data_IF_404964015465
#
_entry.id   IF_404964015465
#
_cell.length_a   1.000
_cell.length_b   1.000
_cell.length_c   1.000
_cell.angle_alpha   90.00
_cell.angle_beta   90.00
_cell.angle_gamma   90.00
#
_symmetry.space_group_name_H-M   'P 1'
#
loop_
_entity.id
_entity.type
_entity.pdbx_description
1 polymer ?
#
# COMPACT_ATOMS: atom_id res chain seq x y z
N UNK A 1 -15.01 -15.99 -67.75
CA UNK A 1 -15.79 -16.62 -66.89
C UNK A 1 -15.02 -16.67 -65.98
N UNK A 2 -13.31 -17.34 -65.98
CA UNK A 2 -12.56 -17.03 -64.85
C UNK A 2 -12.86 -16.08 -64.22
N UNK A 3 -12.64 -14.78 -64.27
CA UNK A 3 -12.43 -13.47 -63.92
C UNK A 3 -13.34 -13.15 -62.91
N UNK A 4 -14.92 -13.97 -63.56
CA UNK A 4 -16.22 -13.79 -62.11
C UNK A 4 -15.96 -14.35 -61.01
N UNK A 5 -15.87 -15.56 -61.54
CA UNK A 5 -15.24 -16.84 -60.33
C UNK A 5 -14.38 -16.47 -59.22
N UNK A 6 -13.62 -16.13 -59.49
CA UNK A 6 -12.42 -15.19 -58.74
C UNK A 6 -12.96 -14.20 -57.30
N UNK A 7 -13.40 -12.89 -58.11
CA UNK A 7 -14.15 -11.67 -57.70
C UNK A 7 -15.50 -12.43 -56.59
N UNK A 8 -16.13 -13.33 -56.58
CA UNK A 8 -17.17 -14.03 -56.24
C UNK A 8 -16.83 -15.07 -54.91
N UNK A 9 -15.52 -15.74 -55.49
CA UNK A 9 -14.45 -16.56 -54.23
C UNK A 9 -13.81 -15.27 -52.97
N UNK A 10 -13.52 -14.19 -54.17
CA UNK A 10 -12.80 -13.31 -52.75
C UNK A 10 -13.88 -12.69 -51.69
N UNK A 11 -15.08 -12.38 -52.29
CA UNK A 11 -16.39 -12.16 -52.03
C UNK A 11 -16.48 -12.59 -50.36
N UNK A 12 -16.76 -14.01 -50.62
CA UNK A 12 -16.86 -14.83 -49.75
C UNK A 12 -16.36 -15.18 -48.45
N UNK A 13 -14.94 -15.18 -49.27
CA UNK A 13 -13.89 -15.59 -48.11
C UNK A 13 -13.41 -14.26 -47.38
N UNK A 14 -13.71 -13.15 -47.40
CA UNK A 14 -14.08 -12.15 -46.99
C UNK A 14 -14.74 -12.18 -46.08
N UNK A 15 -16.09 -11.96 -46.83
CA UNK A 15 -17.30 -12.53 -45.79
C UNK A 15 -16.95 -13.06 -44.48
N UNK A 16 -16.94 -14.41 -44.93
CA UNK A 16 -16.57 -15.59 -43.79
C UNK A 16 -15.34 -15.28 -42.63
N UNK A 17 -14.31 -14.08 -43.34
CA UNK A 17 -13.06 -13.80 -42.24
C UNK A 17 -13.76 -12.51 -41.80
N UNK A 18 -14.67 -11.81 -42.09
CA UNK A 18 -15.42 -10.77 -41.42
C UNK A 18 -16.28 -11.72 -40.48
N UNK A 19 -17.00 -12.58 -40.49
CA UNK A 19 -18.14 -13.28 -39.58
C UNK A 19 -17.59 -13.69 -38.66
N UNK A 20 -15.99 -14.46 -38.79
CA UNK A 20 -15.26 -15.06 -37.95
C UNK A 20 -14.43 -13.69 -36.87
N UNK A 21 -14.35 -12.62 -37.63
CA UNK A 21 -12.89 -11.66 -36.57
C UNK A 21 -14.58 -11.00 -35.82
N UNK A 22 -15.78 -11.09 -36.29
CA UNK A 22 -17.29 -10.72 -35.92
C UNK A 22 -17.39 -11.59 -34.51
N UNK A 23 -17.32 -12.45 -34.62
CA UNK A 23 -17.40 -13.93 -33.71
C UNK A 23 -15.91 -14.10 -32.13
N UNK A 24 -14.92 -13.50 -32.69
CA UNK A 24 -14.50 -13.53 -31.85
C UNK A 24 -14.33 -12.40 -30.81
N UNK A 25 -14.79 -11.12 -31.52
CA UNK A 25 -14.82 -9.84 -30.70
C UNK A 25 -15.60 -10.51 -30.13
N UNK A 26 -16.59 -10.74 -30.29
CA UNK A 26 -17.94 -10.82 -29.19
C UNK A 26 -17.35 -11.66 -28.25
N UNK A 27 -16.59 -13.16 -28.81
CA UNK A 27 -16.19 -13.61 -27.25
C UNK A 27 -15.24 -13.25 -26.87
N UNK A 28 -14.64 -12.22 -27.04
CA UNK A 28 -14.12 -11.10 -26.22
C UNK A 28 -14.51 -10.74 -25.32
N UNK A 29 -15.13 -9.85 -25.88
CA UNK A 29 -16.44 -8.87 -25.63
C UNK A 29 -17.17 -9.63 -24.29
N UNK A 30 -17.84 -10.77 -24.43
CA UNK A 30 -18.31 -11.26 -23.52
C UNK A 30 -18.11 -11.62 -22.28
N UNK A 31 -16.82 -12.00 -21.91
CA UNK A 31 -15.66 -11.72 -20.87
C UNK A 31 -15.88 -10.79 -20.02
N UNK A 32 -16.21 -9.70 -20.82
CA UNK A 32 -15.92 -8.05 -20.17
C UNK A 32 -17.39 -7.77 -19.32
N UNK A 33 -18.63 -8.04 -20.50
CA UNK A 33 -20.17 -7.91 -19.86
C UNK A 33 -19.92 -8.02 -18.35
N UNK A 34 -19.82 -9.30 -17.65
CA UNK A 34 -19.76 -9.40 -16.26
C UNK A 34 -19.49 -8.22 -15.38
N UNK A 35 -17.95 -7.77 -16.04
CA UNK A 35 -17.17 -7.12 -15.26
C UNK A 35 -17.94 -5.76 -15.16
N UNK A 36 -18.50 -5.37 -16.77
CA UNK A 36 -19.22 -4.08 -16.88
C UNK A 36 -20.41 -3.68 -15.86
N UNK A 37 -21.02 -5.04 -15.47
CA UNK A 37 -22.17 -4.96 -15.23
C UNK A 37 -22.13 -4.69 -13.54
N UNK A 38 -21.23 -5.28 -12.81
CA UNK A 38 -20.88 -5.34 -11.59
C UNK A 38 -20.21 -3.84 -11.13
N UNK A 39 -19.71 -3.23 -12.15
CA UNK A 39 -19.16 -1.62 -12.23
C UNK A 39 -19.92 -0.59 -12.54
N UNK A 40 -20.91 -1.52 -13.09
CA UNK A 40 -22.31 -0.47 -13.67
C UNK A 40 -23.08 -0.06 -11.90
N UNK A 41 -23.44 -1.23 -11.64
CA UNK A 41 -24.38 -1.46 -10.69
C UNK A 41 -23.60 -1.20 -9.36
N UNK A 42 -22.74 -1.07 -8.74
CA UNK A 42 -21.72 -0.47 -7.82
C UNK A 42 -21.77 1.16 -7.79
N UNK A 43 -22.20 1.47 -9.22
CA UNK A 43 -21.99 2.94 -9.30
C UNK A 43 -20.27 3.73 -9.92
N UNK A 44 -19.49 2.36 -10.21
CA UNK A 44 -17.96 3.24 -10.38
C UNK A 44 -18.21 3.78 -11.76
N UNK A 45 -18.93 3.96 -12.81
CA UNK A 45 -18.72 5.00 -14.03
C UNK A 45 -17.62 3.96 -14.74
N UNK A 46 -17.28 2.91 -15.05
CA UNK A 46 -16.51 2.43 -16.09
C UNK A 46 -17.44 1.97 -16.68
N UNK A 47 -16.66 2.46 -18.24
CA UNK A 47 -17.37 2.49 -19.92
C UNK A 47 -17.06 0.77 -19.70
N UNK A 48 -17.53 0.14 -20.94
CA UNK A 48 -17.44 -1.17 -21.24
C UNK A 48 -15.85 -0.90 -21.96
N UNK A 49 -15.60 0.40 -23.20
CA UNK A 49 -14.33 0.51 -24.14
C UNK A 49 -13.46 0.70 -22.66
N UNK A 50 -13.91 1.46 -22.06
CA UNK A 50 -11.98 1.73 -20.65
C UNK A 50 -11.81 0.17 -20.32
N UNK A 51 -12.90 -1.13 -20.17
CA UNK A 51 -12.27 -2.04 -20.18
C UNK A 51 -11.59 -2.72 -21.10
N UNK A 52 -11.56 -2.64 -22.03
CA UNK A 52 -11.03 -3.69 -23.77
C UNK A 52 -9.71 -2.53 -23.59
N UNK A 53 -9.80 -1.09 -23.38
CA UNK A 53 -8.61 -0.15 -23.39
C UNK A 53 -7.56 -0.34 -22.10
N UNK A 54 -8.38 -0.81 -21.21
CA UNK A 54 -6.92 -1.44 -19.77
C UNK A 54 -6.55 -3.05 -20.45
N UNK A 55 -7.50 -3.72 -21.04
CA UNK A 55 -7.18 -4.81 -21.25
C UNK A 55 -5.62 -4.61 -22.52
N UNK A 56 -5.90 -3.52 -23.49
CA UNK A 56 -4.60 -3.40 -24.15
C UNK A 56 -3.17 -2.37 -23.83
N UNK A 57 -3.73 -1.73 -22.79
CA UNK A 57 -2.68 -1.41 -21.87
C UNK A 57 -1.77 -2.38 -20.75
N UNK A 58 -2.77 -3.59 -21.35
CA UNK A 58 -1.82 -4.63 -19.92
C UNK A 58 -2.26 -4.06 -18.69
N UNK A 59 -3.45 -3.31 -18.27
CA UNK A 59 -3.83 -3.50 -16.82
C UNK A 59 -4.79 -4.42 -16.20
N UNK A 60 -5.07 -4.84 -15.55
CA UNK A 60 -5.91 -6.14 -15.27
C UNK A 60 -7.35 -5.06 -15.29
N UNK A 61 -8.47 -5.59 -15.66
CA UNK A 61 -9.59 -4.91 -15.76
C UNK A 61 -10.51 -5.38 -14.31
N UNK A 62 -9.87 -6.80 -13.86
CA UNK A 62 -10.81 -6.88 -12.76
C UNK A 62 -10.27 -6.21 -11.34
N UNK A 63 -9.10 -6.43 -11.49
CA UNK A 63 -8.43 -5.33 -10.29
C UNK A 63 -8.97 -4.31 -10.07
N UNK A 64 -9.00 -3.32 -11.07
CA UNK A 64 -9.24 -1.87 -11.34
C UNK A 64 -10.81 -1.62 -11.14
N UNK A 65 -11.65 -2.81 -11.45
CA UNK A 65 -13.03 -2.78 -11.13
C UNK A 65 -13.43 -2.76 -9.65
N UNK A 66 -12.67 -4.05 -8.96
CA UNK A 66 -13.29 -4.65 -7.78
C UNK A 66 -12.84 -3.22 -6.63
N UNK A 67 -11.69 -2.27 -7.04
CA UNK A 67 -10.72 -1.72 -5.85
C UNK A 67 -11.49 -0.44 -6.55
N UNK A 68 -11.78 -0.31 -7.61
CA UNK A 68 -13.28 1.13 -7.55
C UNK A 68 -14.31 0.57 -7.11
N UNK A 69 -15.03 -0.24 -6.76
CA UNK A 69 -16.26 -0.79 -6.39
C UNK A 69 -15.90 -0.38 -4.97
N UNK A 70 -14.71 -0.84 -4.40
CA UNK A 70 -13.96 -0.51 -3.00
C UNK A 70 -14.19 1.07 -2.45
N UNK A 71 -13.51 1.61 -3.78
CA UNK A 71 -13.58 2.81 -3.21
C UNK A 71 -14.79 4.18 -3.32
N UNK A 72 -15.48 3.61 -4.29
CA UNK A 72 -17.01 4.33 -4.10
C UNK A 72 -18.16 3.72 -3.13
N UNK A 73 -17.81 2.96 -2.47
CA UNK A 73 -18.67 2.03 -1.33
C UNK A 73 -18.06 2.80 -0.30
N UNK A 74 -16.68 3.80 0.01
CA UNK A 74 -16.35 3.80 1.03
C UNK A 74 -16.67 5.30 0.59
N UNK A 75 -17.19 6.26 -0.25
CA UNK A 75 -17.60 7.76 -0.33
C UNK A 75 -16.29 8.43 -1.12
N UNK A 76 -15.06 7.31 -1.50
CA UNK A 76 -13.73 7.99 -2.23
C UNK A 76 -14.11 8.20 -3.87
N UNK A 77 -14.82 8.67 -3.93
CA UNK A 77 -15.68 8.77 -5.68
C UNK A 77 -14.61 10.18 -6.43
N UNK A 78 -13.82 10.65 -6.04
CA UNK A 78 -12.95 11.56 -6.17
C UNK A 78 -11.75 11.03 -7.19
N UNK A 79 -11.72 9.55 -6.73
CA UNK A 79 -10.41 9.15 -7.55
C UNK A 79 -11.06 8.38 -8.52
N UNK A 80 -9.84 9.15 -9.52
CA UNK A 80 -10.14 8.37 -10.95
C UNK A 80 -9.59 7.09 -11.11
N UNK A 81 -9.96 6.69 -12.23
CA UNK A 81 -9.80 5.16 -13.19
C UNK A 81 -8.43 5.37 -13.51
N UNK A 82 -8.40 6.78 -13.97
CA UNK A 82 -6.76 7.01 -14.84
C UNK A 82 -5.74 6.68 -13.75
N UNK A 83 -5.74 7.57 -12.69
CA UNK A 83 -5.15 7.54 -11.79
C UNK A 83 -4.78 6.00 -10.77
N UNK A 84 -5.42 5.10 -10.60
CA UNK A 84 -5.49 4.03 -10.68
C UNK A 84 -4.68 3.03 -11.53
N UNK A 85 -5.05 2.90 -12.79
CA UNK A 85 -4.31 2.55 -13.78
C UNK A 85 -2.64 3.08 -13.86
N UNK A 86 -2.84 4.24 -13.48
CA UNK A 86 -1.43 4.39 -13.69
C UNK A 86 -0.28 3.94 -12.55
N UNK A 87 -1.27 4.10 -10.91
CA UNK A 87 -0.65 3.17 -10.20
C UNK A 87 -0.36 1.98 -10.39
N UNK A 88 -0.87 1.30 -11.04
CA UNK A 88 -1.05 -0.28 -11.50
C UNK A 88 -0.19 -0.63 -12.25
N UNK A 89 0.56 0.56 -13.29
CA UNK A 89 1.55 0.49 -14.32
C UNK A 89 3.47 1.08 -13.66
N UNK A 90 2.88 1.77 -13.06
CA UNK A 90 4.08 2.03 -11.95
C UNK A 90 4.27 1.01 -10.79
N UNK A 91 3.51 -0.02 -11.14
CA UNK A 91 4.00 -1.39 -10.40
C UNK A 91 3.56 -0.93 -8.65
N UNK A 92 2.48 -0.63 -8.33
CA UNK A 92 1.76 0.11 -7.26
C UNK A 92 0.70 -1.27 -7.00
N UNK A 93 0.48 -1.55 -5.35
CA UNK A 93 -0.84 -2.24 -4.94
C UNK A 93 -1.76 -1.35 -4.69
N UNK A 94 -2.84 -1.34 -5.93
CA UNK A 94 -4.15 -0.25 -6.00
C UNK A 94 -4.93 -0.83 -4.83
N UNK A 95 -4.89 -2.10 -4.73
CA UNK A 95 -5.81 -2.80 -3.31
C UNK A 95 -5.10 -2.43 -2.35
N UNK A 96 -4.35 -2.73 -1.95
CA UNK A 96 -3.74 -2.41 -0.63
C UNK A 96 -3.90 -1.09 -0.28
N UNK A 97 -3.24 -0.11 -1.17
CA UNK A 97 -3.72 1.42 -1.13
C UNK A 97 -5.14 1.99 -1.31
N UNK A 98 -5.71 1.81 -1.72
CA UNK A 98 -7.73 1.86 -1.72
C UNK A 98 -7.69 1.74 -0.44
N UNK A 99 -7.43 0.55 0.59
CA UNK A 99 -7.81 0.34 1.80
C UNK A 99 -6.89 0.92 2.72
N UNK A 100 -6.20 1.73 2.53
CA UNK A 100 -5.05 2.42 3.38
C UNK A 100 -6.10 3.82 3.11
N UNK A 101 -6.72 4.29 2.05
CA UNK A 101 -7.63 5.52 1.84
C UNK A 101 -8.82 5.47 2.50
N UNK A 102 -9.17 4.20 2.23
CA UNK A 102 -10.54 3.72 3.03
C UNK A 102 -10.36 3.61 4.78
N UNK A 103 -9.38 3.45 5.43
CA UNK A 103 -8.95 2.92 6.48
C UNK A 103 -8.48 5.04 7.30
N UNK A 104 -7.85 5.98 6.12
CA UNK A 104 -7.57 6.98 6.57
C UNK A 104 -9.19 7.74 6.59
N UNK A 105 -9.70 7.95 5.50
CA UNK A 105 -10.92 8.34 5.50
C UNK A 105 -12.05 7.96 7.07
N UNK A 106 -12.40 6.84 7.18
CA UNK A 106 -12.94 6.40 8.08
C UNK A 106 -12.43 6.75 9.65
N UNK A 107 -11.32 7.02 9.48
CA UNK A 107 -10.59 7.57 10.97
C UNK A 107 -10.21 8.72 11.10
N UNK A 108 -10.84 9.87 9.79
CA UNK A 108 -10.87 11.25 9.93
C UNK A 108 -9.27 11.51 9.70
N UNK A 109 -8.14 10.76 9.28
CA UNK A 109 -6.88 11.15 8.78
C UNK A 109 -7.43 11.66 7.35
N UNK A 110 -6.25 12.93 7.11
CA UNK A 110 -6.11 13.20 5.28
C UNK A 110 -5.25 12.74 5.15
N UNK A 111 -5.69 11.65 4.23
CA UNK A 111 -4.48 11.27 3.22
C UNK A 111 -4.85 11.54 2.06
N UNK A 112 -4.04 12.41 1.33
CA UNK A 112 -3.92 12.30 -0.18
C UNK A 112 -3.52 11.20 -0.68
N UNK A 113 -4.36 10.81 -2.47
CA UNK A 113 -3.60 9.84 -3.13
C UNK A 113 -2.56 9.45 -3.20
N UNK A 114 -1.86 11.24 -3.88
CA UNK A 114 -0.42 11.13 -4.45
C UNK A 114 0.83 11.07 -2.73
N UNK A 115 -0.21 11.27 -1.87
CA UNK A 115 1.50 11.15 -0.89
C UNK A 115 1.00 9.14 -0.64
N UNK A 116 -0.23 8.52 -0.40
CA UNK A 116 -0.20 7.64 0.35
C UNK A 116 0.53 6.55 -1.37
N UNK A 117 0.17 7.26 -2.08
CA UNK A 117 1.10 6.35 -3.68
C UNK A 117 2.82 6.41 -3.93
N UNK A 118 3.30 7.88 -3.60
CA UNK A 118 4.48 8.07 -3.16
C UNK A 118 5.22 6.76 -1.99
N UNK A 119 4.34 6.74 -0.34
CA UNK A 119 4.66 5.48 0.36
C UNK A 119 4.90 4.45 -0.42
N UNK A 120 3.72 3.85 -1.10
CA UNK A 120 3.59 2.88 -1.70
C UNK A 120 4.61 2.10 -2.53
N UNK A 121 5.07 3.43 -3.88
CA UNK A 121 6.42 2.98 -4.63
C UNK A 121 7.14 3.23 -3.92
N UNK A 122 7.17 3.82 -2.58
CA UNK A 122 8.69 3.90 -2.05
C UNK A 122 8.83 2.71 -1.32
N UNK A 123 7.99 1.38 -1.30
CA UNK A 123 8.55 0.23 -0.77
C UNK A 123 7.56 0.48 0.55
N UNK A 124 7.16 0.96 1.12
CA UNK A 124 6.52 1.51 2.46
C UNK A 124 5.14 0.61 2.42
N UNK A 125 4.55 -0.03 3.48
CA UNK A 125 2.89 -0.37 3.85
C UNK A 125 2.13 1.15 4.07
N UNK A 126 1.74 1.18 2.87
CA UNK A 126 0.63 2.36 3.81
C UNK A 126 -0.65 2.07 4.64
N UNK A 127 -1.22 0.55 3.98
CA UNK A 127 -2.07 0.33 4.99
C UNK A 127 -1.54 0.16 6.60
N UNK A 128 -0.67 -0.53 6.76
CA UNK A 128 -0.18 -0.35 8.42
C UNK A 128 0.88 0.86 8.62
N UNK A 129 1.12 1.74 8.08
CA UNK A 129 1.29 3.20 8.47
C UNK A 129 0.10 3.71 9.14
N UNK A 130 -1.12 3.61 8.37
CA UNK A 130 -2.34 4.32 8.81
C UNK A 130 -2.54 3.46 9.67
N UNK A 131 -3.00 2.22 10.26
CA UNK A 131 -3.27 1.50 11.38
C UNK A 131 -2.41 2.13 12.56
N UNK A 132 -0.45 2.21 12.13
CA UNK A 132 -0.07 2.76 13.33
C UNK A 132 0.01 3.97 13.63
N UNK A 133 -1.14 4.80 12.53
CA UNK A 133 -1.35 6.34 13.25
C UNK A 133 -2.96 6.59 14.06
N UNK A 134 -3.84 5.39 13.74
CA UNK A 134 -5.06 5.45 14.43
C UNK A 134 -4.65 4.80 15.70
N UNK A 135 -3.96 3.41 15.88
CA UNK A 135 -3.79 2.64 17.33
C UNK A 135 -1.84 2.64 16.96
N UNK A 136 -1.58 3.44 18.03
CA UNK A 136 -0.21 3.31 18.30
C UNK A 136 0.26 1.95 18.92
N UNK A 137 0.87 1.50 18.15
CA UNK A 137 2.00 0.21 18.20
C UNK A 137 2.91 0.27 19.48
N UNK A 138 3.23 -0.51 20.43
CA UNK A 138 3.90 -0.76 21.35
C UNK A 138 5.40 -1.84 21.12
N UNK A 139 6.24 -0.90 20.68
CA UNK A 139 7.58 -1.36 20.43
C UNK A 139 8.14 -1.82 21.82
N UNK A 140 8.97 -3.14 22.20
CA UNK A 140 10.12 -3.34 22.76
C UNK A 140 11.19 -2.75 22.48
N UNK A 141 12.17 -2.29 23.28
CA UNK A 141 13.48 -1.74 22.75
C UNK A 141 14.15 -2.35 23.85
N UNK A 142 15.57 -3.56 23.61
CA UNK A 142 15.55 -3.69 22.29
C UNK A 142 14.47 -4.81 21.95
N UNK A 143 14.32 -5.36 20.61
CA UNK A 143 13.19 -6.30 20.24
C UNK A 143 14.16 -7.76 20.16
N UNK A 144 13.37 -8.54 21.45
CA UNK A 144 13.93 -10.01 21.47
C UNK A 144 14.00 -11.13 20.32
N UNK A 145 12.82 -10.87 19.74
CA UNK A 145 12.66 -11.51 18.14
C UNK A 145 14.09 -11.68 17.36
N UNK A 146 14.33 -9.78 17.08
CA UNK A 146 15.38 -9.49 16.28
C UNK A 146 16.81 -10.07 16.81
N UNK A 147 17.43 -9.53 18.16
CA UNK A 147 18.46 -8.79 18.23
C UNK A 147 19.11 -10.22 19.85
N UNK A 148 18.02 -11.06 19.76
CA UNK A 148 18.61 -12.37 20.91
C UNK A 148 19.08 -11.71 22.09
N UNK A 149 18.34 -10.95 22.67
CA UNK A 149 18.98 -9.88 24.02
C UNK A 149 17.48 -9.05 24.63
N UNK A 150 17.09 -9.52 25.86
CA UNK A 150 16.04 -8.53 26.40
C UNK A 150 16.47 -7.14 27.11
N UNK A 151 17.03 -6.92 27.06
CA UNK A 151 17.67 -6.13 28.15
C UNK A 151 18.74 -5.19 27.06
N UNK A 152 18.65 -4.11 27.35
CA UNK A 152 19.83 -2.80 26.93
C UNK A 152 20.69 -2.54 27.78
N UNK A 153 22.03 -3.18 27.89
CA UNK A 153 23.13 -2.74 28.91
C UNK A 153 23.47 -1.52 28.87
N UNK A 154 24.00 -1.24 30.10
CA UNK A 154 25.06 0.22 30.67
C UNK A 154 25.32 0.03 31.46
N UNK A 155 26.77 0.56 31.39
CA UNK A 155 27.58 1.13 32.98
C UNK A 155 27.90 2.44 33.05
N UNK A 156 27.65 2.47 34.48
CA UNK A 156 27.70 4.04 35.01
C UNK A 156 29.14 4.39 35.45
N UNK A 157 29.49 5.59 35.52
CA UNK A 157 30.62 5.76 35.99
C UNK A 157 31.39 5.35 37.42
N UNK A 158 30.74 4.68 38.17
CA UNK A 158 30.60 3.67 39.36
C UNK A 158 31.05 2.28 38.78
N UNK A 159 30.89 1.88 38.10
CA UNK A 159 31.39 0.68 37.50
C UNK A 159 30.16 -0.27 37.20
N UNK A 160 29.19 0.15 38.17
CA UNK A 160 27.87 -0.92 37.42
C UNK A 160 27.20 -1.16 36.79
N UNK A 161 26.80 -2.05 36.09
CA UNK A 161 26.00 -2.07 34.91
C UNK A 161 24.76 -2.95 35.52
N UNK A 162 23.92 -1.50 34.48
CA UNK A 162 22.38 -1.80 34.11
C UNK A 162 21.95 -2.44 33.65
N UNK A 163 20.73 -3.03 33.52
CA UNK A 163 19.73 -3.86 32.72
C UNK A 163 18.74 -3.03 32.82
N UNK A 164 18.18 -2.68 31.45
CA UNK A 164 17.12 -1.74 31.18
C UNK A 164 16.17 -2.29 30.30
N UNK A 165 15.01 -2.80 30.16
CA UNK A 165 13.96 -3.12 29.60
C UNK A 165 13.14 -1.97 28.82
N UNK A 166 13.11 -1.40 27.70
CA UNK A 166 12.24 0.34 27.23
C UNK A 166 11.18 -0.35 26.89
N UNK A 167 9.76 -0.25 26.78
CA UNK A 167 9.18 -0.10 25.93
C UNK A 167 8.08 1.04 25.10
N UNK A 168 8.46 1.24 24.26
CA UNK A 168 8.30 2.52 23.24
C UNK A 168 6.90 2.42 22.83
N UNK A 169 6.14 3.37 22.69
CA UNK A 169 4.62 3.95 21.91
C UNK A 169 4.96 4.51 20.83
N UNK A 170 5.10 4.22 19.62
CA UNK A 170 5.22 4.85 18.58
C UNK A 170 4.02 4.73 17.92
N UNK A 171 3.79 5.84 16.77
CA UNK A 171 2.64 6.13 15.91
C UNK A 171 3.67 7.03 14.80
N UNK A 172 2.69 6.58 13.83
CA UNK A 172 3.45 7.09 12.55
C UNK A 172 2.50 8.52 12.27
N UNK A 173 3.66 9.31 11.37
CA UNK A 173 3.55 10.22 10.98
C UNK A 173 3.50 10.27 9.55
N UNK A 174 1.99 10.19 8.79
CA UNK A 174 2.22 9.68 7.41
C UNK A 174 2.57 10.65 6.41
N UNK A 175 2.94 12.31 6.90
CA UNK A 175 3.82 13.36 5.86
C UNK A 175 4.90 13.05 5.56
N UNK A 176 5.48 12.16 7.13
CA UNK A 176 6.82 12.28 6.85
C UNK A 176 7.61 10.70 6.62
N UNK A 177 6.47 9.68 6.67
CA UNK A 177 6.58 8.39 5.99
C UNK A 177 7.84 8.19 5.31
N UNK A 178 7.74 8.65 3.99
CA UNK A 178 8.46 9.09 2.94
C UNK A 178 10.14 9.24 3.16
N UNK A 179 10.63 8.46 3.50
CA UNK A 179 12.59 9.40 4.06
C UNK A 179 12.89 9.15 5.64
N UNK A 180 11.53 8.60 6.48
CA UNK A 180 11.35 9.21 7.95
C UNK A 180 11.79 7.72 8.13
N UNK A 181 12.20 8.04 9.87
CA UNK A 181 13.04 6.79 10.85
C UNK A 181 11.77 5.76 10.55
N UNK A 182 12.59 4.14 10.50
CA UNK A 182 11.92 3.05 10.32
C UNK A 182 11.67 2.52 11.98
N UNK A 183 11.10 1.66 12.41
CA UNK A 183 11.01 1.37 13.90
C UNK A 183 12.88 0.67 13.92
N UNK A 184 13.17 -0.07 13.31
CA UNK A 184 14.73 -0.05 13.45
C UNK A 184 15.68 1.36 14.06
N UNK A 185 15.13 2.11 13.06
CA UNK A 185 16.11 3.31 13.95
C UNK A 185 15.29 3.83 15.44
N UNK A 186 14.04 3.72 15.14
CA UNK A 186 13.78 4.40 16.44
C UNK A 186 13.98 3.02 17.63
N UNK A 187 14.48 2.14 17.77
CA UNK A 187 14.94 1.14 18.24
C UNK A 187 16.36 1.63 19.11
N UNK A 188 16.86 1.61 17.79
CA UNK A 188 18.42 1.85 17.77
C UNK A 188 18.79 3.44 18.37
N UNK A 189 17.93 4.43 18.46
CA UNK A 189 17.60 6.00 18.82
C UNK A 189 17.54 5.77 20.30
N UNK A 190 16.57 5.08 20.17
CA UNK A 190 16.07 4.97 22.14
C UNK A 190 17.05 4.24 22.81
N UNK A 191 18.02 2.63 21.84
CA UNK A 191 18.75 2.03 22.64
C UNK A 191 20.09 2.83 23.19
N UNK A 192 20.55 3.85 22.02
CA UNK A 192 21.34 4.97 22.35
C UNK A 192 21.44 6.03 23.38
N UNK A 193 20.04 6.42 22.82
CA UNK A 193 19.93 7.20 24.42
C UNK A 193 19.78 6.47 25.52
N UNK A 194 19.39 5.77 25.84
CA UNK A 194 19.05 4.77 27.79
C UNK A 194 20.55 4.50 27.27
N UNK A 195 21.23 4.09 26.81
CA UNK A 195 23.00 3.54 27.13
C UNK A 195 23.78 4.55 27.50
N UNK A 196 23.58 5.68 26.76
CA UNK A 196 24.19 7.10 26.76
C UNK A 196 23.79 7.58 28.30
N UNK A 197 22.52 8.06 28.72
CA UNK A 197 22.10 8.26 29.87
C UNK A 197 22.76 7.47 30.62
N UNK A 198 22.61 6.14 31.04
CA UNK A 198 23.44 5.42 32.21
C UNK A 198 24.96 5.94 32.15
N UNK A 199 25.40 5.66 31.18
CA UNK A 199 27.13 6.01 31.10
C UNK A 199 27.41 7.38 31.57
N UNK A 200 26.57 8.53 31.69
CA UNK A 200 26.89 10.23 31.87
C UNK A 200 26.14 10.06 33.99
N UNK A 201 25.77 9.31 34.11
CA UNK A 201 25.44 9.39 35.46
C UNK A 201 26.49 8.73 36.49
N UNK A 202 26.84 9.51 37.50
CA UNK A 202 27.47 9.10 38.82
C UNK A 202 27.45 8.42 39.12
N UNK A 203 26.37 7.51 39.67
CA UNK A 203 26.42 6.33 40.75
C UNK A 203 25.26 5.18 39.81
N UNK A 204 24.97 4.29 40.21
CA UNK A 204 23.55 3.50 39.33
C UNK A 204 22.35 3.96 40.45
N UNK A 205 22.87 4.46 41.37
CA UNK A 205 21.51 5.15 42.51
C UNK A 205 20.86 6.34 41.49
N UNK A 206 21.56 7.19 40.86
CA UNK A 206 20.77 8.23 40.32
C UNK A 206 19.73 7.54 39.64
N UNK A 207 19.89 6.30 38.60
CA UNK A 207 19.45 5.98 37.55
C UNK A 207 18.03 5.17 38.20
N UNK A 208 18.39 4.22 39.29
CA UNK A 208 17.73 4.15 40.19
C UNK A 208 16.62 4.62 40.65
N UNK A 209 17.01 6.15 41.16
CA UNK A 209 15.84 6.49 42.08
C UNK A 209 15.05 7.78 40.95
N UNK A 210 15.65 8.10 39.43
CA UNK A 210 14.56 8.16 38.80
C UNK A 210 14.49 7.91 37.35
N UNK A 211 13.89 6.67 37.59
CA UNK A 211 13.54 6.11 35.55
C UNK A 211 13.47 7.09 34.99
N UNK A 212 12.87 7.94 34.62
CA UNK A 212 12.78 8.88 34.19
C UNK A 212 14.04 9.36 33.01
N UNK A 213 14.97 9.57 33.58
CA UNK A 213 16.51 10.12 33.06
C UNK A 213 16.66 9.10 31.77
N UNK A 214 16.22 7.88 31.71
CA UNK A 214 16.19 6.88 30.91
C UNK A 214 15.29 7.20 29.59
N UNK A 215 14.36 7.87 29.77
CA UNK A 215 12.81 7.25 29.55
C UNK A 215 12.47 8.67 28.03
#
# INVERSE_FOLDING_TARGET
MFAAEIWTTIGMVAGVIAVLMALIFLLVFSRYIGLWVRAFTSGAKIGPLNLVVMSLRKVNPQIIVDTKIMAVQAGLDAITTREMEAHYLAGGNIQRHVRALIAAHRADISLNWETAAAIDLAGRNVFEAVQTSVDPKVIDCPDPRRYGRNTLDGVAKDGIQLKAKARVTVRTNLDQLVGGATEETVIARVGEGIVSAIGSCETHKEVLANPMMIA
#
